data_IF_630482671672
#
_entry.id   IF_630482671672
#
_cell.length_a   1.000
_cell.length_b   1.000
_cell.length_c   1.000
_cell.angle_alpha   90.00
_cell.angle_beta   90.00
_cell.angle_gamma   90.00
#
_symmetry.space_group_name_H-M   'P 1'
#
loop_
_entity.id
_entity.type
_entity.pdbx_description
1 polymer ?
#
# COMPACT_ATOMS: atom_id res chain seq x y z
N UNK A 1 0.70 4.03 -13.09
CA UNK A 1 -0.19 3.21 -12.07
C UNK A 1 0.55 3.46 -10.55
N UNK A 2 -0.34 4.06 -9.92
CA UNK A 2 0.24 4.43 -8.88
C UNK A 2 0.51 3.36 -7.64
N UNK A 3 0.21 1.92 -8.42
CA UNK A 3 0.79 0.52 -7.66
C UNK A 3 2.09 0.23 -8.22
N UNK A 4 2.64 0.90 -9.09
CA UNK A 4 3.89 0.26 -9.71
C UNK A 4 5.01 0.42 -8.98
N UNK A 5 5.10 1.11 -7.93
CA UNK A 5 6.14 0.98 -7.01
C UNK A 5 6.02 -0.17 -5.99
N UNK A 6 5.27 -0.45 -5.72
CA UNK A 6 4.60 -1.54 -4.63
C UNK A 6 5.07 -3.01 -5.36
N UNK A 7 6.03 -3.73 -4.74
CA UNK A 7 5.99 -5.48 -4.30
C UNK A 7 4.80 -6.19 -4.09
N UNK A 8 4.96 -6.91 -5.25
CA UNK A 8 3.56 -7.81 -5.47
C UNK A 8 3.13 -8.05 -3.79
N UNK A 9 3.93 -8.49 -2.72
CA UNK A 9 3.33 -8.57 -1.65
C UNK A 9 2.81 -7.68 -1.12
N UNK A 10 3.69 -6.29 -1.16
CA UNK A 10 2.70 -4.83 -0.54
C UNK A 10 1.21 -4.66 -0.88
N UNK A 11 0.86 -4.96 -2.54
CA UNK A 11 -0.19 -4.54 -3.05
C UNK A 11 -1.07 -5.76 -2.80
N UNK A 12 -0.37 -6.81 -2.57
CA UNK A 12 -1.56 -8.12 -1.74
C UNK A 12 -1.85 -7.57 -0.23
N UNK A 13 -1.18 -7.29 0.03
CA UNK A 13 -1.12 -6.83 1.99
C UNK A 13 -2.56 -5.72 2.04
N UNK A 14 -2.08 -4.35 0.78
CA UNK A 14 -3.19 -3.49 1.11
C UNK A 14 -4.63 -3.99 0.40
N UNK A 15 -4.53 -4.49 -1.13
CA UNK A 15 -5.76 -5.14 -1.32
C UNK A 15 -6.66 -6.10 0.08
N UNK A 16 -5.88 -6.87 0.67
CA UNK A 16 -6.72 -7.49 1.77
C UNK A 16 -6.85 -6.46 2.75
N UNK A 17 -6.18 -5.53 2.65
CA UNK A 17 -6.54 -4.76 4.28
C UNK A 17 -7.21 -3.35 4.06
N UNK A 18 -7.73 -3.07 2.87
CA UNK A 18 -8.95 -2.04 2.27
C UNK A 18 -9.72 -2.65 1.31
N UNK A 19 -9.65 -4.13 1.75
CA UNK A 19 -11.26 -4.71 0.62
C UNK A 19 -10.68 -4.26 -1.37
N UNK A 20 -10.22 -4.00 -1.76
CA UNK A 20 -9.55 -3.75 -3.03
C UNK A 20 -9.54 -5.39 -3.85
N UNK A 21 -10.42 -5.85 -4.20
CA UNK A 21 -10.92 -7.19 -4.89
C UNK A 21 -11.75 -8.21 -4.74
N UNK A 22 -11.79 -8.61 -3.72
CA UNK A 22 -12.72 -9.43 -2.94
C UNK A 22 -14.00 -8.72 -1.92
N UNK A 23 -13.62 -7.87 -1.53
CA UNK A 23 -14.69 -6.76 -1.28
C UNK A 23 -14.68 -6.88 0.77
N UNK A 24 -13.89 -7.94 1.10
CA UNK A 24 -13.54 -8.27 2.44
C UNK A 24 -12.01 -7.28 2.94
N UNK A 25 -12.65 -6.49 4.06
CA UNK A 25 -11.31 -5.85 4.65
C UNK A 25 -10.86 -7.06 5.80
N UNK A 26 -9.44 -7.49 5.79
CA UNK A 26 -8.79 -8.13 6.96
C UNK A 26 -8.26 -7.29 8.08
N UNK A 27 -8.24 -7.87 8.73
CA UNK A 27 -7.46 -7.30 9.92
C UNK A 27 -5.99 -7.93 10.14
N UNK A 28 -4.94 -7.27 10.51
CA UNK A 28 -3.71 -7.09 10.32
C UNK A 28 -3.22 -8.46 11.00
N UNK A 29 -4.39 -9.00 11.88
CA UNK A 29 -3.48 -10.69 12.36
C UNK A 29 -4.02 -11.41 11.40
N UNK A 30 -5.14 -11.88 10.84
CA UNK A 30 -5.61 -12.37 9.38
C UNK A 30 -4.94 -12.65 8.61
N UNK A 31 -4.32 -11.32 8.04
CA UNK A 31 -3.25 -11.28 6.79
C UNK A 31 -2.13 -11.80 8.00
N UNK A 32 -1.82 -10.95 8.47
CA UNK A 32 -0.10 -11.68 9.64
C UNK A 32 -0.14 -13.58 9.04
N UNK A 33 -1.50 -14.36 9.50
CA UNK A 33 -1.73 -15.61 9.92
C UNK A 33 -1.75 -16.61 7.81
N UNK A 34 -2.13 -15.38 7.18
CA UNK A 34 -2.12 -15.82 5.88
C UNK A 34 -0.87 -15.88 5.56
N UNK A 35 0.52 -14.62 5.55
CA UNK A 35 1.98 -14.65 5.24
C UNK A 35 2.34 -14.89 6.02
N UNK A 36 1.94 -15.56 6.97
CA UNK A 36 3.35 -15.89 8.09
C UNK A 36 4.04 -15.52 8.72
N UNK A 37 3.60 -14.28 8.95
CA UNK A 37 3.96 -12.96 9.48
C UNK A 37 3.38 -12.68 10.62
N UNK A 38 4.43 -12.01 11.70
CA UNK A 38 3.34 -11.39 12.91
C UNK A 38 2.26 -9.98 12.26
N UNK A 39 2.00 -9.64 13.02
CA UNK A 39 1.12 -8.65 13.34
C UNK A 39 1.63 -6.91 12.72
N UNK A 40 3.19 -7.18 13.63
CA UNK A 40 3.72 -5.95 13.34
C UNK A 40 4.44 -5.72 12.36
N UNK A 41 4.91 -7.38 11.90
CA UNK A 41 5.32 -7.08 10.19
C UNK A 41 4.35 -6.75 9.05
N UNK A 42 3.08 -6.81 9.06
CA UNK A 42 2.08 -6.39 7.98
C UNK A 42 1.82 -4.99 8.64
N UNK A 43 1.76 -4.44 9.57
CA UNK A 43 2.07 -3.21 9.96
C UNK A 43 2.86 -1.83 9.49
N UNK A 44 4.03 -2.75 9.52
CA UNK A 44 5.22 -2.11 9.45
C UNK A 44 5.42 -2.25 7.71
N UNK A 45 4.79 -3.19 6.51
CA UNK A 45 4.60 -3.26 5.48
C UNK A 45 3.36 -2.60 4.45
N UNK A 46 2.37 -2.84 5.73
CA UNK A 46 1.36 -1.55 5.37
C UNK A 46 1.93 -0.16 5.07
N UNK A 47 2.83 0.68 6.06
CA UNK A 47 3.61 1.80 6.77
C UNK A 47 4.04 2.21 5.33
N UNK A 48 5.22 1.05 4.76
CA UNK A 48 5.95 1.37 3.75
C UNK A 48 5.18 1.18 2.45
N UNK A 49 4.31 0.57 2.20
CA UNK A 49 3.34 0.40 1.26
C UNK A 49 2.71 1.70 0.65
N UNK A 50 2.10 2.35 1.84
CA UNK A 50 1.63 3.87 2.26
C UNK A 50 2.47 5.02 1.74
N UNK A 51 3.88 4.98 2.35
CA UNK A 51 4.86 6.03 2.02
C UNK A 51 4.68 5.96 0.81
N UNK A 52 5.41 4.89 -0.08
CA UNK A 52 5.66 4.84 -1.21
C UNK A 52 4.52 5.23 -2.14
N UNK A 53 3.23 4.68 -1.59
CA UNK A 53 1.59 5.50 -3.18
C UNK A 53 1.81 6.98 -2.37
N UNK A 54 2.48 7.45 -1.42
CA UNK A 54 2.17 8.78 -1.08
C UNK A 54 3.51 9.64 -1.83
N UNK A 55 4.56 8.90 -2.09
CA UNK A 55 5.31 9.64 -2.72
C UNK A 55 5.03 9.29 -4.36
N UNK A 56 4.71 8.53 -4.80
CA UNK A 56 3.75 8.54 -6.55
C UNK A 56 3.07 9.03 -6.54
N UNK A 57 1.61 9.74 -6.00
CA UNK A 57 0.95 10.95 -6.09
C UNK A 57 1.46 11.78 -5.83
N UNK A 58 2.48 12.29 -4.58
CA UNK A 58 2.92 13.87 -4.97
C UNK A 58 3.74 14.08 -6.06
N UNK A 59 4.56 13.50 -6.79
CA UNK A 59 5.57 13.23 -7.97
C UNK A 59 4.39 13.18 -8.83
N UNK A 60 3.47 12.92 -9.15
CA UNK A 60 2.20 13.17 -10.10
C UNK A 60 1.87 14.53 -10.03
N UNK A 61 1.33 15.08 -8.74
CA UNK A 61 0.86 16.32 -8.93
C UNK A 61 1.76 16.88 -8.90
N UNK A 62 2.99 16.96 -8.43
CA UNK A 62 4.35 17.89 -8.96
C UNK A 62 4.43 17.98 -10.32
N UNK A 63 4.38 16.96 -11.31
CA UNK A 63 4.33 16.80 -12.53
C UNK A 63 3.27 17.58 -13.33
N UNK A 64 2.22 17.59 -12.77
CA UNK A 64 0.74 18.05 -13.01
C UNK A 64 0.63 19.26 -13.56
N UNK A 65 1.90 20.25 -11.99
CA UNK A 65 1.82 21.64 -11.60
C UNK A 65 3.59 21.90 -12.17
N UNK A 66 3.32 22.69 -13.12
CA UNK A 66 4.88 22.87 -13.23
C UNK A 66 5.07 24.72 -12.54
N UNK A 67 5.71 24.75 -11.65
CA UNK A 67 5.84 25.52 -10.78
C UNK A 67 6.02 26.85 -11.16
N UNK A 68 5.08 27.88 -11.72
CA UNK A 68 5.02 29.10 -11.84
C UNK A 68 6.17 29.64 -11.10
N UNK A 69 7.19 29.97 -11.91
CA UNK A 69 8.36 31.38 -11.05
C UNK A 69 7.58 32.49 -11.03
#
# INVERSE_FOLDING_TARGET
DLFQNLTQREREILKLRYGFGDGGEYTLEEIGKRFTLTRERIRQIEKEALSKLKYSAQNRLIKTYPRVQ
#
